data_IF_191077210623
#
_entry.id   IF_191077210623
#
_cell.length_a   1.000
_cell.length_b   1.000
_cell.length_c   1.000
_cell.angle_alpha   90.00
_cell.angle_beta   90.00
_cell.angle_gamma   90.00
#
_symmetry.space_group_name_H-M   'P 1'
#
loop_
_entity.id
_entity.type
_entity.pdbx_description
1 polymer ?
#
# COMPACT_ATOMS: atom_id res chain seq x y z
N UNK A 1 68.35 3.62 -54.31
CA UNK A 1 67.27 2.42 -53.11
C UNK A 1 66.77 1.22 -54.27
N UNK A 2 67.14 0.45 -54.05
CA UNK A 2 66.17 -0.70 -55.43
C UNK A 2 65.10 -1.15 -54.35
N UNK A 3 63.52 -0.84 -54.27
CA UNK A 3 62.42 -1.19 -54.02
C UNK A 3 61.61 -2.39 -54.75
N UNK A 4 62.27 -3.13 -53.83
CA UNK A 4 61.35 -4.68 -54.59
C UNK A 4 60.31 -5.04 -53.62
N UNK A 5 58.49 -4.91 -54.02
CA UNK A 5 57.99 -5.16 -52.94
C UNK A 5 57.81 -6.84 -52.87
N UNK A 6 58.47 -7.45 -51.52
CA UNK A 6 58.52 -8.61 -51.23
C UNK A 6 57.01 -8.62 -50.12
N UNK A 7 56.52 -10.12 -50.44
CA UNK A 7 55.65 -10.92 -49.41
C UNK A 7 56.35 -11.47 -48.35
N UNK A 8 55.60 -11.13 -47.03
CA UNK A 8 55.89 -11.99 -45.69
C UNK A 8 56.88 -12.73 -46.08
N UNK A 9 57.77 -12.82 -44.82
CA UNK A 9 58.88 -13.44 -44.61
C UNK A 9 60.10 -13.14 -44.44
N UNK A 10 61.24 -13.85 -44.14
CA UNK A 10 62.60 -13.42 -43.27
C UNK A 10 63.61 -12.84 -45.01
N UNK A 11 64.02 -11.93 -44.95
CA UNK A 11 64.55 -11.24 -45.97
C UNK A 11 66.27 -11.58 -45.32
N UNK A 12 66.99 -12.23 -46.51
CA UNK A 12 68.34 -12.19 -45.67
C UNK A 12 69.03 -10.83 -46.73
N UNK A 13 69.90 -10.00 -45.95
CA UNK A 13 70.45 -8.83 -47.02
C UNK A 13 71.69 -9.42 -47.14
N UNK A 14 72.42 -9.31 -47.73
CA UNK A 14 73.99 -9.70 -47.90
C UNK A 14 74.82 -8.81 -48.80
N UNK A 15 76.04 -8.18 -47.75
CA UNK A 15 76.65 -6.61 -48.36
C UNK A 15 78.01 -7.12 -47.81
N UNK A 16 78.55 -7.02 -49.09
CA UNK A 16 80.36 -6.88 -49.74
C UNK A 16 80.10 -5.51 -50.08
N UNK A 17 81.45 -5.11 -49.78
CA UNK A 17 82.31 -3.61 -50.27
C UNK A 17 83.43 -3.95 -50.87
N UNK A 18 83.77 -3.64 -51.82
CA UNK A 18 84.83 -3.93 -52.75
C UNK A 18 86.22 -2.50 -52.41
N UNK A 19 87.21 -2.80 -52.42
CA UNK A 19 87.93 -1.39 -52.44
C UNK A 19 88.51 -1.10 -53.80
N UNK A 20 89.03 -0.23 -54.09
CA UNK A 20 89.60 0.54 -55.19
C UNK A 20 90.80 -0.79 -55.85
N UNK A 21 91.45 -1.73 -55.11
CA UNK A 21 92.24 -2.60 -55.34
C UNK A 21 91.38 -3.68 -55.67
N UNK A 22 90.67 -3.79 -55.78
CA UNK A 22 89.47 -4.98 -56.14
C UNK A 22 89.56 -6.18 -55.61
N UNK A 23 89.77 -5.44 -54.13
CA UNK A 23 89.66 -6.87 -52.74
C UNK A 23 88.17 -6.66 -52.07
N UNK A 24 87.30 -7.65 -51.87
CA UNK A 24 86.03 -7.78 -51.31
C UNK A 24 86.05 -7.83 -49.89
N UNK A 25 85.66 -7.10 -48.86
CA UNK A 25 85.12 -7.50 -47.65
C UNK A 25 84.38 -9.00 -47.32
N UNK A 26 84.84 -9.07 -46.31
CA UNK A 26 83.46 -10.45 -45.50
C UNK A 26 82.43 -9.89 -45.93
N UNK A 27 81.93 -11.14 -46.07
CA UNK A 27 79.67 -10.85 -46.41
C UNK A 27 79.44 -10.90 -45.04
N UNK A 28 78.90 -9.28 -45.19
CA UNK A 28 78.04 -8.79 -43.20
C UNK A 28 76.42 -9.70 -44.08
N UNK A 29 75.41 -10.33 -43.23
CA UNK A 29 74.41 -10.89 -42.97
C UNK A 29 73.67 -10.22 -42.49
N UNK A 30 72.39 -9.15 -42.48
CA UNK A 30 71.41 -8.99 -41.40
C UNK A 30 69.89 -9.59 -41.72
N UNK A 31 69.14 -10.01 -40.97
CA UNK A 31 68.25 -10.69 -41.09
C UNK A 31 66.97 -9.39 -40.78
N UNK A 32 66.10 -9.39 -41.69
CA UNK A 32 64.69 -8.13 -41.63
C UNK A 32 63.28 -9.49 -41.68
N UNK A 33 62.86 -9.45 -40.70
CA UNK A 33 61.01 -10.20 -40.67
C UNK A 33 60.62 -9.02 -40.64
N UNK A 34 59.37 -9.70 -42.17
CA UNK A 34 58.03 -8.80 -42.20
C UNK A 34 57.41 -9.60 -42.25
N UNK A 35 56.42 -9.13 -40.96
CA UNK A 35 55.16 -10.04 -40.46
C UNK A 35 53.99 -8.76 -40.86
N UNK A 36 53.28 -9.77 -41.55
CA UNK A 36 51.89 -9.00 -41.76
C UNK A 36 50.73 -8.81 -40.56
N UNK A 37 50.02 -7.73 -40.91
CA UNK A 37 48.55 -7.53 -40.14
C UNK A 37 48.00 -8.96 -38.96
N UNK A 38 48.15 -9.14 -37.83
CA UNK A 38 47.36 -10.46 -37.58
C UNK A 38 46.14 -9.96 -37.55
N UNK A 39 45.16 -11.37 -38.25
CA UNK A 39 44.02 -10.92 -38.74
C UNK A 39 42.99 -11.22 -37.00
N UNK A 40 42.09 -10.66 -36.82
CA UNK A 40 41.45 -11.07 -35.41
C UNK A 40 40.43 -12.36 -35.87
N UNK A 41 39.86 -13.09 -35.02
CA UNK A 41 38.93 -14.31 -35.22
C UNK A 41 38.07 -13.72 -35.24
N UNK A 42 36.86 -14.20 -35.94
CA UNK A 42 35.24 -13.98 -35.92
C UNK A 42 34.65 -13.79 -34.86
N UNK A 43 33.84 -12.98 -34.16
CA UNK A 43 32.82 -12.88 -33.62
C UNK A 43 31.40 -13.18 -33.43
N UNK A 44 30.57 -13.65 -32.54
CA UNK A 44 29.17 -13.96 -32.86
C UNK A 44 28.69 -12.79 -31.92
N UNK A 45 28.29 -12.32 -31.96
CA UNK A 45 27.35 -10.76 -31.26
C UNK A 45 26.50 -12.11 -30.57
N UNK A 46 25.59 -12.36 -31.44
CA UNK A 46 24.82 -13.12 -31.08
C UNK A 46 23.48 -14.34 -32.12
N UNK A 47 22.94 -15.18 -31.60
CA UNK A 47 22.20 -15.84 -32.14
C UNK A 47 21.30 -16.80 -31.44
N UNK A 48 19.73 -16.05 -31.98
CA UNK A 48 18.55 -16.27 -30.97
C UNK A 48 17.63 -17.55 -31.82
N UNK A 49 16.69 -17.81 -31.38
CA UNK A 49 15.32 -17.79 -31.47
C UNK A 49 14.38 -17.75 -30.95
N UNK A 50 13.20 -17.10 -31.75
CA UNK A 50 11.91 -16.23 -31.13
C UNK A 50 10.95 -16.72 -31.89
N UNK A 51 9.96 -17.55 -31.58
CA UNK A 51 9.63 -17.62 -30.10
C UNK A 51 10.80 -18.75 -29.86
N UNK A 52 10.91 -19.54 -28.95
CA UNK A 52 11.95 -20.49 -28.29
C UNK A 52 11.48 -21.47 -28.29
N UNK A 53 9.72 -21.54 -28.02
CA UNK A 53 9.11 -23.07 -27.79
C UNK A 53 7.86 -22.33 -28.97
N UNK A 54 8.00 -23.53 -29.42
CA UNK A 54 6.15 -23.68 -30.65
C UNK A 54 5.77 -24.68 -30.63
N UNK A 55 4.21 -24.82 -30.98
CA UNK A 55 3.51 -26.39 -30.99
C UNK A 55 4.20 -26.72 -32.28
N UNK A 56 3.79 -28.38 -32.70
CA UNK A 56 4.74 -28.81 -33.69
C UNK A 56 4.04 -27.71 -35.10
N UNK A 57 4.65 -27.71 -36.35
CA UNK A 57 4.32 -27.33 -37.47
C UNK A 57 4.22 -25.48 -37.18
N UNK A 58 4.34 -24.73 -36.32
CA UNK A 58 4.62 -23.84 -35.44
C UNK A 58 6.10 -23.07 -36.41
N UNK A 59 6.02 -21.82 -36.41
CA UNK A 59 7.06 -21.16 -37.05
C UNK A 59 7.74 -20.07 -36.34
N UNK A 60 9.41 -20.38 -35.75
CA UNK A 60 10.13 -19.82 -34.89
C UNK A 60 11.46 -18.63 -35.88
N UNK A 61 11.22 -17.75 -35.35
CA UNK A 61 12.67 -17.27 -36.46
C UNK A 61 14.10 -17.42 -35.58
N UNK A 62 15.31 -17.23 -36.35
CA UNK A 62 16.75 -16.92 -36.51
C UNK A 62 17.06 -15.81 -36.33
N UNK A 63 17.81 -15.42 -35.27
CA UNK A 63 18.43 -13.97 -36.17
C UNK A 63 19.76 -13.94 -35.41
N UNK A 64 20.81 -13.36 -36.10
CA UNK A 64 21.81 -13.27 -35.83
C UNK A 64 22.74 -12.23 -35.95
N UNK A 65 23.90 -11.69 -35.60
CA UNK A 65 24.98 -10.93 -35.71
C UNK A 65 26.18 -11.28 -35.61
N UNK A 66 27.02 -11.27 -36.80
CA UNK A 66 28.62 -11.87 -36.31
C UNK A 66 29.41 -10.43 -36.94
N UNK A 67 30.34 -10.30 -36.34
CA UNK A 67 31.57 -9.45 -36.81
C UNK A 67 32.60 -10.32 -37.29
N UNK A 68 33.84 -9.58 -38.13
CA UNK A 68 34.80 -10.39 -38.65
C UNK A 68 34.85 -11.60 -39.25
N UNK A 69 33.83 -12.20 -39.41
CA UNK A 69 33.73 -13.22 -40.67
C UNK A 69 33.90 -12.99 -41.98
N UNK A 70 34.75 -13.77 -42.51
CA UNK A 70 34.53 -14.00 -44.08
C UNK A 70 33.27 -14.76 -44.38
N UNK A 71 32.58 -15.88 -44.35
CA UNK A 71 31.38 -16.07 -44.02
C UNK A 71 30.90 -16.77 -42.61
N UNK A 72 29.63 -16.59 -42.94
CA UNK A 72 28.95 -17.14 -41.75
C UNK A 72 27.89 -18.55 -42.54
N UNK A 73 27.74 -19.45 -41.82
CA UNK A 73 26.93 -20.30 -42.49
C UNK A 73 25.84 -21.32 -41.13
N UNK A 74 24.74 -21.48 -41.12
CA UNK A 74 23.69 -21.97 -40.34
C UNK A 74 23.46 -23.61 -40.66
N UNK A 75 23.16 -24.34 -39.94
CA UNK A 75 23.79 -25.87 -40.23
C UNK A 75 21.99 -26.07 -40.89
N UNK A 76 21.39 -27.66 -40.72
CA UNK A 76 20.16 -27.95 -40.79
C UNK A 76 19.08 -27.78 -41.95
N UNK A 77 20.33 -27.08 -43.09
CA UNK A 77 20.13 -27.16 -44.54
C UNK A 77 19.52 -25.71 -44.80
N UNK A 78 20.15 -24.55 -43.47
CA UNK A 78 20.60 -23.43 -44.04
C UNK A 78 21.67 -22.91 -45.07
N UNK A 79 22.54 -23.29 -44.71
CA UNK A 79 23.75 -23.03 -45.17
C UNK A 79 24.42 -21.65 -45.22
N UNK A 80 25.39 -21.26 -46.00
CA UNK A 80 25.83 -19.93 -46.34
C UNK A 80 24.71 -18.86 -45.96
N UNK A 81 24.83 -17.83 -44.72
CA UNK A 81 24.38 -16.44 -44.29
C UNK A 81 25.32 -15.23 -44.61
N UNK A 82 24.06 -13.89 -44.94
CA UNK A 82 25.36 -12.97 -44.59
C UNK A 82 25.56 -12.56 -43.15
N UNK A 83 26.26 -11.92 -42.67
CA UNK A 83 27.05 -11.65 -41.09
C UNK A 83 25.99 -11.14 -40.55
N UNK A 84 25.10 -10.28 -40.63
CA UNK A 84 23.68 -10.22 -39.79
C UNK A 84 22.62 -10.80 -40.89
N UNK A 85 21.52 -11.00 -39.71
CA UNK A 85 19.72 -11.68 -40.62
C UNK A 85 18.90 -12.51 -39.87
N UNK A 86 18.16 -12.50 -40.41
CA UNK A 86 16.44 -13.62 -39.78
C UNK A 86 16.27 -14.04 -40.45
N UNK A 87 15.88 -15.90 -40.04
CA UNK A 87 15.21 -16.59 -40.78
C UNK A 87 14.31 -17.22 -40.20
N UNK A 88 13.18 -17.35 -40.44
CA UNK A 88 11.61 -18.10 -40.47
C UNK A 88 12.22 -19.63 -40.17
N UNK A 89 12.04 -20.54 -39.71
CA UNK A 89 11.95 -22.00 -39.62
C UNK A 89 10.66 -22.32 -38.67
N UNK A 90 10.26 -23.34 -39.78
CA UNK A 90 9.05 -24.54 -39.10
C UNK A 90 9.77 -25.47 -38.46
N UNK A 91 9.10 -26.24 -37.45
CA UNK A 91 10.13 -27.43 -37.06
C UNK A 91 8.29 -28.37 -36.80
N UNK A 92 8.54 -29.46 -36.56
CA UNK A 92 7.68 -30.77 -35.93
C UNK A 92 8.44 -31.61 -34.72
N UNK A 93 9.91 -31.30 -34.57
CA UNK A 93 10.18 -31.82 -33.01
C UNK A 93 11.39 -30.94 -33.21
N UNK A 94 11.53 -31.06 -31.72
CA UNK A 94 12.75 -30.24 -30.55
C UNK A 94 14.17 -29.88 -31.86
N UNK A 95 14.63 -28.64 -31.96
CA UNK A 95 15.95 -28.93 -32.68
C UNK A 95 16.80 -27.49 -32.51
N UNK A 96 18.34 -27.63 -32.32
CA UNK A 96 19.27 -26.96 -32.13
C UNK A 96 20.56 -26.49 -33.08
N UNK A 97 19.69 -25.46 -33.57
CA UNK A 97 20.40 -24.87 -34.63
C UNK A 97 22.14 -24.80 -34.28
N UNK A 98 22.96 -24.70 -35.22
CA UNK A 98 24.57 -24.15 -34.71
C UNK A 98 24.74 -22.94 -36.18
N UNK A 99 25.27 -22.21 -36.04
CA UNK A 99 25.74 -21.24 -36.53
C UNK A 99 27.47 -21.48 -36.67
N UNK A 100 27.80 -20.91 -37.56
CA UNK A 100 29.41 -21.19 -37.70
C UNK A 100 29.73 -19.87 -38.12
N UNK A 101 30.70 -18.92 -38.00
CA UNK A 101 31.78 -18.32 -38.43
C UNK A 101 32.96 -18.31 -38.65
N UNK A 102 33.72 -18.19 -39.31
CA UNK A 102 35.23 -18.41 -39.96
C UNK A 102 35.70 -17.18 -40.89
N UNK A 103 37.13 -17.32 -40.63
CA UNK A 103 37.87 -16.27 -41.66
C UNK A 103 39.28 -16.72 -41.21
N UNK A 104 39.99 -16.26 -42.02
CA UNK A 104 41.60 -16.70 -42.11
C UNK A 104 42.35 -17.04 -40.71
N UNK A 105 41.51 -16.60 -39.90
CA UNK A 105 42.24 -16.30 -38.12
C UNK A 105 41.92 -18.00 -37.52
N UNK A 106 40.61 -18.25 -38.10
CA UNK A 106 39.77 -19.44 -37.48
C UNK A 106 38.39 -19.40 -37.87
N UNK A 107 37.68 -20.49 -36.34
CA UNK A 107 36.36 -20.22 -37.05
C UNK A 107 35.98 -20.26 -35.48
N UNK A 108 34.38 -19.98 -35.26
CA UNK A 108 33.67 -20.05 -33.83
C UNK A 108 32.57 -19.80 -34.19
N UNK A 109 31.74 -20.83 -32.84
CA UNK A 109 30.33 -21.83 -33.38
C UNK A 109 29.38 -21.12 -32.30
N UNK A 110 28.27 -20.78 -32.04
CA UNK A 110 27.17 -20.46 -31.39
C UNK A 110 25.55 -21.48 -31.85
N UNK A 111 24.84 -21.76 -31.01
CA UNK A 111 23.40 -22.23 -30.71
C UNK A 111 22.24 -21.59 -30.80
N UNK A 112 21.33 -22.23 -31.04
CA UNK A 112 19.80 -21.79 -30.88
C UNK A 112 18.92 -22.73 -31.02
N UNK A 113 18.33 -22.69 -29.71
CA UNK A 113 17.19 -24.25 -29.37
C UNK A 113 15.89 -23.89 -29.61
N UNK A 114 15.06 -24.44 -30.42
CA UNK A 114 13.51 -23.97 -30.59
C UNK A 114 12.97 -25.46 -29.85
N UNK A 115 12.09 -25.79 -28.96
CA UNK A 115 11.18 -26.81 -28.55
C UNK A 115 9.94 -26.89 -29.04
N UNK A 116 9.66 -27.83 -29.43
CA UNK A 116 8.58 -27.86 -30.11
C UNK A 116 7.68 -28.71 -29.08
N UNK A 117 6.43 -28.33 -28.34
CA UNK A 117 5.87 -29.09 -27.35
C UNK A 117 5.00 -29.45 -28.25
N UNK A 118 4.29 -31.10 -27.50
CA UNK A 118 3.49 -31.28 -27.94
C UNK A 118 1.83 -30.22 -27.85
N UNK A 119 1.60 -30.70 -29.13
CA UNK A 119 -0.21 -30.25 -28.56
C UNK A 119 -0.69 -30.49 -27.32
N UNK A 120 -1.56 -29.51 -26.13
CA UNK A 120 -2.25 -30.29 -25.33
C UNK A 120 -3.41 -31.34 -25.85
N UNK A 121 -3.77 -32.70 -25.39
CA UNK A 121 -4.68 -33.77 -25.85
C UNK A 121 -5.66 -32.70 -25.65
N UNK A 122 -6.75 -32.91 -26.56
CA UNK A 122 -7.95 -32.79 -26.57
C UNK A 122 -8.85 -32.97 -25.34
N UNK A 123 -9.41 -32.24 -24.90
CA UNK A 123 -10.64 -31.94 -24.12
C UNK A 123 -11.07 -33.80 -23.88
N UNK A 124 -11.32 -34.68 -23.15
CA UNK A 124 -12.27 -35.53 -23.52
C UNK A 124 -13.30 -35.52 -24.42
N UNK A 125 -13.58 -36.15 -25.99
CA UNK A 125 -14.51 -36.10 -26.01
C UNK A 125 -16.11 -36.05 -25.47
N UNK A 126 -16.86 -35.57 -25.83
CA UNK A 126 -18.36 -35.40 -25.08
C UNK A 126 -18.36 -34.96 -23.50
N UNK A 127 -17.13 -34.54 -22.80
CA UNK A 127 -17.83 -33.84 -21.61
C UNK A 127 -18.62 -33.01 -21.79
N UNK A 128 -19.51 -32.20 -21.02
CA UNK A 128 -20.02 -30.86 -20.78
C UNK A 128 -19.08 -29.29 -20.81
N UNK A 129 -19.25 -28.76 -21.84
CA UNK A 129 -18.36 -27.60 -21.58
C UNK A 129 -18.98 -25.85 -21.14
N UNK A 130 -18.32 -25.38 -20.07
CA UNK A 130 -19.02 -24.58 -18.85
C UNK A 130 -17.87 -23.35 -19.61
N UNK A 131 -18.98 -22.44 -20.81
CA UNK A 131 -17.94 -21.30 -21.38
C UNK A 131 -18.01 -20.29 -20.71
N UNK A 132 -18.96 -20.04 -19.89
CA UNK A 132 -19.05 -18.69 -18.65
C UNK A 132 -19.82 -19.03 -17.52
N UNK A 133 -19.19 -18.91 -15.85
CA UNK A 133 -20.05 -18.42 -15.00
C UNK A 133 -19.04 -17.55 -14.25
N UNK A 134 -20.16 -16.92 -13.64
CA UNK A 134 -19.60 -15.26 -13.18
C UNK A 134 -20.49 -14.36 -12.48
N UNK A 135 -20.21 -13.83 -11.55
CA UNK A 135 -20.97 -13.07 -10.61
C UNK A 135 -20.83 -12.03 -10.79
N UNK A 136 -22.43 -10.61 -10.67
CA UNK A 136 -21.92 -9.11 -11.16
C UNK A 136 -22.95 -8.78 -10.08
N UNK A 137 -22.79 -7.74 -9.09
CA UNK A 137 -21.54 -7.38 -8.61
C UNK A 137 -20.46 -8.14 -8.08
N UNK A 138 -19.72 -8.53 -8.35
CA UNK A 138 -18.49 -9.79 -7.05
C UNK A 138 -18.32 -9.35 -5.85
N UNK A 139 -18.72 -8.41 -5.57
CA UNK A 139 -18.50 -7.59 -4.61
C UNK A 139 -19.97 -6.51 -3.60
N UNK A 140 -20.65 -7.28 -2.57
CA UNK A 140 -21.41 -6.40 -1.90
C UNK A 140 -21.66 -6.28 -0.25
N UNK A 141 -22.48 -5.76 0.30
CA UNK A 141 -22.92 -5.68 1.46
C UNK A 141 -24.08 -7.08 1.78
N UNK A 142 -23.78 -7.64 3.02
CA UNK A 142 -24.39 -8.19 3.36
C UNK A 142 -26.56 -8.30 3.52
N UNK A 143 -26.96 -9.20 2.39
CA UNK A 143 -28.27 -9.56 2.35
C UNK A 143 -27.97 -8.64 1.10
N UNK A 144 -27.34 -7.82 -0.07
CA UNK A 144 -27.85 -6.99 -1.24
C UNK A 144 -28.00 -8.53 -2.35
N UNK A 145 -28.34 -7.94 -3.44
CA UNK A 145 -28.17 -8.62 -4.67
C UNK A 145 -27.05 -9.09 -5.48
N UNK A 146 -26.63 -10.42 -5.84
CA UNK A 146 -25.69 -10.23 -7.20
C UNK A 146 -26.35 -11.15 -7.71
N UNK A 147 -26.19 -10.97 -9.32
CA UNK A 147 -26.42 -11.75 -10.43
C UNK A 147 -25.69 -12.76 -10.88
N UNK A 148 -25.95 -14.19 -10.58
CA UNK A 148 -24.92 -15.29 -11.25
C UNK A 148 -25.85 -15.05 -13.00
N UNK A 149 -24.48 -15.62 -13.68
CA UNK A 149 -24.75 -15.34 -14.99
C UNK A 149 -23.51 -16.69 -15.53
N UNK A 150 -24.32 -17.61 -16.76
CA UNK A 150 -23.45 -18.57 -17.11
C UNK A 150 -24.12 -18.81 -18.57
N UNK A 151 -23.00 -20.19 -19.16
CA UNK A 151 -23.34 -20.53 -20.52
C UNK A 151 -22.54 -21.77 -20.61
N UNK A 152 -23.49 -23.12 -20.68
CA UNK A 152 -22.98 -24.41 -21.19
C UNK A 152 -23.49 -24.67 -22.21
N UNK A 153 -22.43 -26.09 -23.12
CA UNK A 153 -22.94 -26.76 -23.79
C UNK A 153 -22.90 -28.29 -23.42
N UNK A 154 -23.10 -28.93 -24.15
CA UNK A 154 -23.63 -30.75 -24.00
C UNK A 154 -23.14 -31.18 -22.41
N UNK A 155 -24.29 -30.45 -21.60
CA UNK A 155 -24.55 -30.78 -20.61
C UNK A 155 -26.39 -31.34 -20.43
N UNK A 156 -26.48 -32.48 -19.71
CA UNK A 156 -28.07 -32.82 -19.71
C UNK A 156 -28.07 -32.37 -18.39
N UNK A 157 -27.52 -32.31 -17.31
CA UNK A 157 -28.35 -31.71 -15.92
C UNK A 157 -26.81 -30.76 -15.96
N UNK A 158 -27.48 -29.28 -15.28
CA UNK A 158 -26.77 -28.36 -14.96
C UNK A 158 -27.33 -27.28 -13.47
N UNK A 159 -26.27 -27.72 -12.41
CA UNK A 159 -26.91 -27.55 -11.04
C UNK A 159 -25.84 -26.60 -10.76
N UNK A 160 -26.50 -25.27 -9.43
CA UNK A 160 -25.70 -24.34 -8.85
C UNK A 160 -25.94 -24.67 -7.35
N UNK A 161 -24.60 -24.87 -6.59
CA UNK A 161 -24.59 -25.19 -4.87
C UNK A 161 -25.76 -23.87 -4.27
N UNK A 162 -25.43 -23.91 -2.95
CA UNK A 162 -26.22 -22.45 -2.10
C UNK A 162 -27.41 -22.55 -2.30
N UNK A 163 -28.10 -23.18 -2.44
CA UNK A 163 -29.98 -23.40 -2.40
C UNK A 163 -30.37 -22.94 -3.89
N UNK A 164 -29.14 -22.92 -5.15
CA UNK A 164 -30.03 -22.42 -5.87
C UNK A 164 -30.29 -23.67 -7.35
N UNK A 165 -29.79 -24.92 -6.74
CA UNK A 165 -30.16 -25.98 -7.67
C UNK A 165 -30.17 -26.17 -9.09
N UNK A 166 -30.71 -27.10 -9.76
CA UNK A 166 -30.96 -27.08 -11.36
C UNK A 166 -31.49 -26.33 -11.81
N UNK A 167 -30.70 -25.67 -12.93
CA UNK A 167 -30.84 -24.47 -14.19
C UNK A 167 -30.78 -25.48 -15.21
N UNK A 168 -30.65 -23.92 -16.08
CA UNK A 168 -30.93 -24.73 -17.51
C UNK A 168 -29.46 -24.30 -18.02
N UNK A 169 -29.22 -24.56 -19.00
CA UNK A 169 -27.86 -24.71 -19.74
C UNK A 169 -27.33 -23.46 -19.81
N UNK A 170 -27.88 -22.10 -20.60
CA UNK A 170 -27.67 -21.00 -20.66
C UNK A 170 -28.42 -20.29 -19.70
N UNK A 171 -28.40 -19.26 -18.37
CA UNK A 171 -28.93 -18.34 -17.77
C UNK A 171 -28.87 -17.96 -16.56
N UNK A 172 -29.31 -16.94 -16.05
CA UNK A 172 -28.71 -16.13 -14.92
C UNK A 172 -29.76 -16.43 -13.56
N UNK A 173 -29.52 -15.94 -12.44
CA UNK A 173 -30.43 -15.81 -11.41
C UNK A 173 -29.44 -14.90 -10.28
N UNK A 174 -30.57 -14.25 -9.49
CA UNK A 174 -30.34 -13.37 -8.32
C UNK A 174 -30.00 -14.26 -7.13
N UNK A 175 -29.24 -13.83 -5.90
CA UNK A 175 -28.73 -14.09 -5.00
C UNK A 175 -28.19 -13.46 -4.17
N UNK A 176 -28.60 -13.34 -2.91
CA UNK A 176 -28.17 -12.76 -1.63
C UNK A 176 -27.30 -13.05 -0.60
N UNK A 177 -26.18 -13.71 -0.61
CA UNK A 177 -25.32 -14.41 0.49
C UNK A 177 -25.42 -13.36 1.40
N UNK A 178 -25.55 -13.94 2.77
CA UNK A 178 -25.20 -12.65 3.96
C UNK A 178 -23.67 -12.90 4.38
N UNK A 179 -22.78 -13.92 3.66
CA UNK A 179 -21.55 -13.96 4.24
C UNK A 179 -20.56 -14.23 2.79
N UNK A 180 -19.31 -14.09 2.41
CA UNK A 180 -18.59 -14.35 1.37
C UNK A 180 -18.65 -15.61 0.89
N UNK A 181 -19.06 -15.88 -0.10
CA UNK A 181 -19.91 -17.27 -0.67
C UNK A 181 -19.07 -17.71 -1.96
N UNK A 182 -18.64 -18.80 -1.83
CA UNK A 182 -18.32 -19.16 -3.34
C UNK A 182 -19.21 -19.96 -4.17
N UNK A 183 -20.01 -19.73 -4.90
CA UNK A 183 -20.96 -20.84 -5.99
C UNK A 183 -20.15 -21.42 -6.90
N UNK A 184 -20.50 -22.92 -6.95
CA UNK A 184 -19.80 -23.77 -7.71
C UNK A 184 -21.24 -24.28 -8.84
N UNK A 185 -20.41 -23.83 -10.10
CA UNK A 185 -21.72 -24.67 -10.77
C UNK A 185 -21.41 -26.25 -11.19
N UNK A 186 -21.80 -26.96 -11.34
CA UNK A 186 -21.24 -28.21 -11.91
C UNK A 186 -22.53 -28.91 -13.04
N UNK A 187 -22.09 -29.16 -14.51
CA UNK A 187 -22.90 -29.66 -15.21
C UNK A 187 -22.41 -31.12 -15.52
N UNK A 188 -23.47 -32.09 -15.79
CA UNK A 188 -23.06 -33.74 -16.35
C UNK A 188 -24.07 -34.06 -17.68
N UNK A 189 -23.30 -34.99 -17.63
CA UNK A 189 -23.94 -35.92 -18.94
C UNK A 189 -23.35 -37.26 -18.78
N UNK A 190 -23.47 -38.17 -20.19
CA UNK A 190 -23.30 -39.66 -19.51
C UNK A 190 -21.93 -39.87 -19.99
N UNK A 191 -21.14 -39.02 -20.75
CA UNK A 191 -19.50 -38.82 -20.28
C UNK A 191 -18.86 -38.75 -19.19
N UNK A 192 -19.33 -37.86 -18.21
CA UNK A 192 -19.14 -37.08 -16.94
C UNK A 192 -19.10 -35.97 -16.76
N UNK A 193 -18.52 -34.87 -15.94
CA UNK A 193 -18.97 -33.85 -15.61
C UNK A 193 -17.96 -32.74 -15.49
N UNK A 194 -18.41 -31.41 -15.57
CA UNK A 194 -17.36 -30.21 -15.53
C UNK A 194 -17.73 -29.12 -14.36
N UNK A 195 -17.17 -28.89 -13.67
CA UNK A 195 -17.32 -27.65 -12.45
C UNK A 195 -16.91 -26.01 -13.00
N UNK A 196 -17.25 -25.06 -12.83
CA UNK A 196 -16.38 -23.90 -12.68
C UNK A 196 -16.93 -23.14 -11.03
N UNK A 197 -16.45 -22.17 -10.80
CA UNK A 197 -16.48 -21.01 -9.19
C UNK A 197 -16.51 -19.72 -9.95
N UNK A 198 -17.44 -19.05 -9.59
CA UNK A 198 -17.12 -17.88 -8.49
C UNK A 198 -17.33 -17.19 -7.25
N UNK A 199 -16.87 -16.69 -6.87
CA UNK A 199 -17.04 -16.06 -5.83
C UNK A 199 -17.72 -14.30 -5.76
N UNK A 200 -18.58 -14.52 -4.82
CA UNK A 200 -19.19 -13.24 -3.84
C UNK A 200 -18.52 -12.70 -2.55
N UNK A 201 -18.04 -11.87 -2.89
CA UNK A 201 -17.48 -11.18 -1.62
C UNK A 201 -18.37 -10.00 -0.84
N UNK A 202 -18.78 -10.84 0.57
CA UNK A 202 -19.64 -10.09 1.11
C UNK A 202 -18.87 -9.15 2.35
N UNK A 203 -19.08 -7.79 1.96
CA UNK A 203 -18.05 -6.78 3.34
C UNK A 203 -19.11 -6.44 4.15
N UNK A 204 -18.67 -6.85 5.61
CA UNK A 204 -19.71 -5.62 6.35
C UNK A 204 -19.99 -4.25 5.96
N UNK A 205 -21.02 -3.73 6.09
CA UNK A 205 -21.32 -2.42 5.38
C UNK A 205 -20.52 -1.33 7.12
N UNK A 206 -19.42 -0.77 6.40
CA UNK A 206 -18.64 0.02 7.66
C UNK A 206 -19.97 0.75 9.27
N UNK A 207 -19.25 0.61 9.76
CA UNK A 207 -20.10 1.34 11.00
C UNK A 207 -20.36 2.53 10.79
N UNK A 208 -21.40 3.14 10.84
CA UNK A 208 -21.82 4.25 10.76
C UNK A 208 -21.60 5.19 12.32
N UNK A 209 -19.87 5.67 12.07
CA UNK A 209 -19.33 6.21 13.30
C UNK A 209 -19.84 7.75 12.57
N UNK A 210 -19.88 8.61 13.43
CA UNK A 210 -20.13 10.27 13.23
C UNK A 210 -19.03 10.80 14.45
N UNK A 211 -18.11 11.72 14.49
CA UNK A 211 -17.01 12.49 15.10
C UNK A 211 -17.31 13.82 14.96
N UNK A 212 -17.60 14.54 16.26
CA UNK A 212 -17.61 16.04 16.68
C UNK A 212 -16.79 16.45 17.66
N UNK A 213 -16.49 17.59 17.69
CA UNK A 213 -16.01 18.23 18.08
C UNK A 213 -16.48 19.20 18.75
N UNK A 214 -16.83 19.26 20.16
CA UNK A 214 -18.07 20.16 20.90
C UNK A 214 -17.13 20.97 22.16
N UNK A 215 -16.95 22.71 21.68
CA UNK A 215 -16.57 23.90 22.63
C UNK A 215 -17.27 23.77 23.53
N UNK A 216 -17.25 24.17 25.22
CA UNK A 216 -18.29 25.17 25.78
C UNK A 216 -18.87 26.19 25.15
N UNK A 217 -20.31 26.02 25.18
CA UNK A 217 -21.41 27.20 25.40
C UNK A 217 -20.75 28.61 26.30
N UNK A 218 -19.89 29.75 25.98
CA UNK A 218 -19.24 30.63 26.29
C UNK A 218 -20.36 31.56 27.32
N UNK A 219 -21.19 31.61 26.94
CA UNK A 219 -22.89 32.15 27.57
C UNK A 219 -23.41 31.59 28.67
N UNK A 220 -23.06 30.24 28.77
CA UNK A 220 -23.17 29.35 29.59
C UNK A 220 -22.21 29.00 30.51
N UNK A 221 -21.15 29.03 30.35
CA UNK A 221 -19.68 28.82 31.27
C UNK A 221 -19.45 30.18 32.64
N UNK A 222 -18.54 29.78 32.73
CA UNK A 222 -18.12 30.87 34.04
C UNK A 222 -17.40 30.40 34.95
N UNK A 223 -16.90 30.98 36.19
CA UNK A 223 -16.94 30.74 37.35
C UNK A 223 -17.83 31.26 38.58
N UNK A 224 -17.54 30.21 39.40
CA UNK A 224 -17.97 30.61 40.82
C UNK A 224 -17.15 31.25 41.75
N UNK A 225 -16.97 31.89 42.79
CA UNK A 225 -16.70 32.17 43.95
C UNK A 225 -16.66 31.38 44.96
N UNK A 226 -15.70 31.63 46.16
CA UNK A 226 -15.99 31.01 48.11
C UNK A 226 -17.06 31.99 48.29
N UNK A 227 -17.23 33.34 47.97
CA UNK A 227 -18.11 34.35 48.43
C UNK A 227 -19.45 33.89 47.53
N UNK A 228 -19.08 32.94 47.05
CA UNK A 228 -20.86 33.21 46.43
C UNK A 228 -21.29 33.82 45.38
N UNK A 229 -19.78 34.76 44.67
CA UNK A 229 -20.44 35.39 43.43
C UNK A 229 -20.02 34.27 42.13
N UNK A 230 -20.94 34.29 41.26
CA UNK A 230 -20.83 33.67 39.70
C UNK A 230 -20.50 35.16 39.15
N UNK A 231 -19.62 34.56 38.31
CA UNK A 231 -18.76 35.50 37.07
C UNK A 231 -18.74 34.47 35.34
N UNK A 232 -19.48 34.95 34.43
CA UNK A 232 -19.90 34.22 33.40
C UNK A 232 -18.75 34.35 32.34
N UNK A 233 -18.96 33.70 31.78
CA UNK A 233 -18.23 33.68 30.45
C UNK A 233 -16.64 33.33 30.76
N UNK A 234 -16.01 33.64 31.90
CA UNK A 234 -14.47 33.30 32.20
C UNK A 234 -14.75 31.49 33.12
N UNK A 235 -13.93 30.75 32.41
CA UNK A 235 -13.63 29.70 32.72
C UNK A 235 -11.97 29.68 33.77
N UNK A 236 -12.34 29.97 34.87
CA UNK A 236 -11.19 30.31 35.82
C UNK A 236 -11.19 29.38 37.08
N UNK A 237 -10.27 28.23 37.42
CA UNK A 237 -10.40 27.54 38.62
C UNK A 237 -8.70 28.04 39.08
N UNK A 238 -8.83 28.12 40.69
CA UNK A 238 -7.69 28.32 41.44
C UNK A 238 -7.69 29.23 42.97
N UNK A 239 -7.71 29.88 42.69
CA UNK A 239 -7.68 31.55 43.85
C UNK A 239 -6.79 32.38 43.15
N UNK A 240 -7.76 33.84 43.40
CA UNK A 240 -7.31 35.22 43.01
C UNK A 240 -6.52 35.89 44.08
N UNK A 241 -5.42 36.99 43.31
CA UNK A 241 -4.66 37.89 44.31
C UNK A 241 -5.78 38.27 45.44
N UNK A 242 -6.88 38.00 46.20
CA UNK A 242 -7.51 38.12 47.40
C UNK A 242 -7.45 37.12 48.25
N UNK A 243 -6.99 35.63 47.71
CA UNK A 243 -7.38 34.22 48.52
C UNK A 243 -8.56 33.98 48.13
N UNK A 244 -9.15 34.41 47.23
CA UNK A 244 -10.77 34.31 46.59
C UNK A 244 -10.62 32.50 46.17
N UNK A 245 -11.36 31.61 46.51
CA UNK A 245 -11.49 30.29 45.53
C UNK A 245 -12.13 30.29 44.55
N UNK A 246 -12.15 30.03 43.45
CA UNK A 246 -12.44 30.16 42.16
C UNK A 246 -12.60 28.30 41.43
N UNK A 247 -14.55 28.42 41.31
CA UNK A 247 -14.45 26.90 40.70
C UNK A 247 -15.40 26.89 39.26
N UNK A 248 -14.87 26.49 38.48
CA UNK A 248 -15.03 27.04 36.97
C UNK A 248 -16.24 25.84 36.69
N UNK A 249 -16.93 26.16 35.36
CA UNK A 249 -18.00 25.65 34.76
C UNK A 249 -17.86 25.81 33.43
N UNK A 250 -18.09 24.52 32.76
CA UNK A 250 -17.67 24.60 31.16
C UNK A 250 -19.57 23.72 30.48
N UNK A 251 -19.91 24.69 29.97
CA UNK A 251 -21.32 24.05 29.58
C UNK A 251 -21.26 23.31 28.11
N UNK A 252 -21.54 22.09 27.72
CA UNK A 252 -21.11 21.99 26.17
C UNK A 252 -23.06 21.36 25.48
N UNK A 253 -22.80 21.87 24.32
CA UNK A 253 -24.29 21.93 23.72
C UNK A 253 -23.91 20.13 23.06
N UNK A 254 -24.47 19.49 23.46
CA UNK A 254 -24.75 17.64 23.00
C UNK A 254 -26.17 17.84 21.90
N UNK A 255 -26.70 19.02 22.03
CA UNK A 255 -28.14 18.69 21.19
C UNK A 255 -28.05 18.31 19.95
N UNK A 256 -26.60 18.37 19.19
CA UNK A 256 -26.17 17.62 18.02
C UNK A 256 -26.08 16.52 18.02
N UNK A 257 -25.77 15.85 19.15
CA UNK A 257 -26.03 14.19 19.42
C UNK A 257 -27.52 13.45 19.13
N UNK A 258 -27.91 12.57 18.27
CA UNK A 258 -29.10 12.52 18.35
C UNK A 258 -29.64 11.21 19.49
N UNK A 259 -30.75 11.80 19.77
CA UNK A 259 -31.29 10.42 20.93
C UNK A 259 -30.93 9.10 20.65
N UNK A 260 -30.88 8.24 21.48
CA UNK A 260 -30.50 7.00 21.65
C UNK A 260 -29.12 6.55 21.03
N UNK A 261 -28.48 7.65 20.49
CA UNK A 261 -26.97 7.24 20.06
C UNK A 261 -26.08 6.98 21.11
N UNK A 262 -25.27 6.07 20.25
CA UNK A 262 -23.94 5.34 21.15
C UNK A 262 -22.76 5.74 21.32
N UNK A 263 -22.11 6.21 22.17
CA UNK A 263 -21.10 7.19 22.45
C UNK A 263 -20.12 6.32 22.37
N UNK A 264 -18.72 5.92 21.16
CA UNK A 264 -18.25 5.20 20.98
C UNK A 264 -16.53 5.60 21.93
N UNK A 265 -16.36 6.55 21.46
CA UNK A 265 -15.40 7.32 22.43
C UNK A 265 -15.34 9.03 22.60
N UNK A 266 -14.80 9.43 23.63
CA UNK A 266 -14.39 10.62 24.31
C UNK A 266 -13.04 11.13 23.93
N UNK A 267 -12.47 11.85 23.53
CA UNK A 267 -10.73 12.40 23.60
C UNK A 267 -11.51 13.86 24.19
N UNK A 268 -10.80 14.15 25.77
CA UNK A 268 -10.79 15.45 26.41
C UNK A 268 -9.92 15.86 26.38
N UNK A 269 -9.63 17.25 25.46
CA UNK A 269 -8.78 18.41 25.39
C UNK A 269 -9.14 19.51 26.06
N UNK A 270 -8.55 19.60 27.00
CA UNK A 270 -8.23 20.98 28.10
C UNK A 270 -7.40 21.63 27.87
N UNK A 271 -6.23 21.49 26.60
CA UNK A 271 -5.01 21.63 26.79
C UNK A 271 -4.46 23.20 25.58
N UNK A 272 -5.88 23.47 25.34
CA UNK A 272 -5.54 24.63 24.69
C UNK A 272 -6.17 26.05 26.22
N UNK A 273 -5.79 26.14 26.95
CA UNK A 273 -5.81 27.07 27.97
C UNK A 273 -4.94 28.28 27.81
N UNK A 274 -5.72 29.60 28.28
CA UNK A 274 -4.88 30.62 27.71
C UNK A 274 -3.63 30.96 28.52
N UNK A 275 -3.57 30.79 29.98
CA UNK A 275 -2.51 31.37 30.78
C UNK A 275 -2.84 30.31 31.82
N UNK A 276 -1.99 30.10 33.04
CA UNK A 276 -1.59 29.34 34.03
C UNK A 276 -0.96 30.57 34.73
N UNK A 277 -1.98 31.41 35.55
CA UNK A 277 -0.93 32.23 36.78
C UNK A 277 -0.65 31.95 38.21
N UNK A 278 1.10 32.24 38.49
CA UNK A 278 1.08 31.58 39.40
C UNK A 278 1.79 30.02 39.46
N UNK A 279 1.80 29.03 40.35
CA UNK A 279 2.26 27.57 40.34
C UNK A 279 0.77 27.08 41.31
N UNK A 280 -0.53 26.97 40.64
CA UNK A 280 -1.58 26.29 41.09
C UNK A 280 -1.31 25.06 41.91
N UNK A 281 -0.37 24.13 41.21
CA UNK A 281 -0.48 22.94 40.94
C UNK A 281 0.69 22.04 42.40
N UNK A 282 1.41 23.33 42.40
CA UNK A 282 2.09 23.11 43.91
C UNK A 282 1.75 24.21 44.85
N UNK A 283 0.45 24.83 44.82
CA UNK A 283 0.01 25.16 45.99
C UNK A 283 -1.27 25.04 46.38
N UNK A 284 -2.41 24.37 45.44
CA UNK A 284 -3.34 24.17 45.44
C UNK A 284 -3.79 22.51 45.59
N UNK A 285 -2.65 22.10 44.83
CA UNK A 285 -2.66 20.75 44.49
C UNK A 285 -2.87 19.93 43.28
N UNK A 286 -3.85 19.28 42.89
CA UNK A 286 -4.67 18.74 42.06
C UNK A 286 -5.97 19.04 41.52
N UNK A 287 -5.75 19.87 40.18
CA UNK A 287 -7.40 19.73 39.75
C UNK A 287 -7.90 18.80 38.92
N UNK A 288 -8.98 18.77 39.65
CA UNK A 288 -10.19 17.61 39.30
C UNK A 288 -11.59 18.23 39.05
N UNK A 289 -12.13 17.35 37.83
CA UNK A 289 -12.88 17.73 36.94
C UNK A 289 -14.43 17.20 37.31
N UNK A 290 -15.82 17.59 37.68
CA UNK A 290 -16.66 16.79 37.94
C UNK A 290 -17.74 16.96 37.15
N UNK A 291 -18.70 15.73 36.79
CA UNK A 291 -19.86 15.86 36.25
C UNK A 291 -21.03 17.27 37.50
N UNK A 292 -21.20 18.07 36.13
CA UNK A 292 -22.40 18.85 37.10
C UNK A 292 -23.54 19.56 36.21
N UNK A 293 -24.82 19.15 37.31
CA UNK A 293 -26.28 19.72 36.57
C UNK A 293 -26.21 20.93 36.02
N UNK A 294 -26.69 21.12 34.47
CA UNK A 294 -26.94 22.36 33.84
C UNK A 294 -28.11 22.94 34.37
N UNK A 295 -27.41 24.50 35.17
CA UNK A 295 -28.24 25.49 35.30
C UNK A 295 -28.11 26.66 35.28
N UNK A 296 -28.59 27.66 35.46
CA UNK A 296 -28.07 29.27 35.48
C UNK A 296 -26.78 29.46 36.61
N UNK A 297 -25.73 29.59 36.43
CA UNK A 297 -24.56 30.23 37.60
C UNK A 297 -24.66 30.71 38.44
N UNK A 298 -24.96 30.32 40.10
CA UNK A 298 -25.09 31.60 41.21
C UNK A 298 -24.30 30.98 42.18
N UNK A 299 -24.54 31.64 43.22
CA UNK A 299 -23.58 31.12 44.42
C UNK A 299 -23.52 29.82 44.99
N UNK A 300 -24.72 28.84 44.79
CA UNK A 300 -24.92 27.63 45.12
C UNK A 300 -24.38 26.63 44.56
N UNK A 301 -23.47 27.23 43.33
CA UNK A 301 -22.88 26.18 42.58
C UNK A 301 -21.74 25.68 42.71
N UNK A 302 -21.06 26.88 44.09
CA UNK A 302 -19.89 26.53 44.79
C UNK A 302 -20.17 25.43 45.70
N UNK A 303 -18.95 24.28 45.57
CA UNK A 303 -18.83 23.55 46.44
C UNK A 303 -17.81 23.18 47.45
N UNK A 304 -17.84 23.63 48.93
CA UNK A 304 -16.88 23.64 49.57
C UNK A 304 -16.32 21.75 49.75
N UNK A 305 -15.12 22.12 49.84
CA UNK A 305 -14.46 20.85 49.95
C UNK A 305 -13.82 20.15 49.21
N UNK A 306 -14.14 18.89 49.31
CA UNK A 306 -13.61 17.57 48.41
C UNK A 306 -14.63 16.70 48.00
N UNK A 307 -15.43 17.22 46.76
CA UNK A 307 -16.69 16.24 46.27
C UNK A 307 -15.64 14.71 45.80
N UNK A 308 -16.43 13.28 46.10
CA UNK A 308 -16.25 12.25 45.31
C UNK A 308 -16.82 12.37 43.88
N UNK A 309 -16.00 11.25 43.29
CA UNK A 309 -16.69 11.04 41.75
C UNK A 309 -15.90 11.88 40.83
N UNK A 310 -14.78 12.27 40.90
CA UNK A 310 -14.04 13.08 40.27
C UNK A 310 -14.30 12.60 38.45
N UNK A 311 -14.35 12.97 37.50
CA UNK A 311 -14.25 12.50 36.46
C UNK A 311 -12.95 11.93 35.74
N UNK A 312 -11.88 13.48 36.24
CA UNK A 312 -10.38 13.04 35.88
C UNK A 312 -10.08 14.18 37.02
N UNK A 313 -8.54 14.14 36.86
CA UNK A 313 -7.37 14.42 37.63
C UNK A 313 -6.41 14.83 37.04
N UNK A 314 -6.38 16.18 37.16
CA UNK A 314 -4.21 16.55 37.01
C UNK A 314 -3.50 17.23 38.11
N UNK A 315 -2.83 16.78 37.94
CA UNK A 315 -1.56 17.41 39.36
C UNK A 315 -0.44 18.03 39.00
N UNK A 316 -0.63 18.17 37.30
CA UNK A 316 0.59 19.28 37.19
C UNK A 316 -0.01 20.07 35.89
N UNK A 317 0.36 20.75 35.56
CA UNK A 317 0.29 21.56 33.79
C UNK A 317 0.32 20.49 32.69
N UNK A 318 1.48 20.06 32.88
CA UNK A 318 2.12 19.03 31.64
C UNK A 318 1.25 17.86 31.69
N UNK A 319 -0.09 17.15 32.33
CA UNK A 319 -0.80 16.76 32.60
C UNK A 319 -2.13 16.97 31.81
N UNK A 320 -2.63 18.05 31.77
CA UNK A 320 -3.32 18.82 30.80
C UNK A 320 -3.16 18.67 29.29
N UNK A 321 -3.40 17.17 28.82
CA UNK A 321 -3.18 16.71 27.43
C UNK A 321 -4.08 16.01 27.17
N UNK A 322 -4.89 16.92 25.40
CA UNK A 322 -5.67 15.35 25.24
C UNK A 322 -5.12 14.01 25.10
N UNK A 323 -6.60 13.49 25.55
CA UNK A 323 -6.73 12.01 25.73
C UNK A 323 -7.69 11.37 25.74
N UNK A 324 -8.13 9.95 25.56
CA UNK A 324 -9.46 9.67 25.75
C UNK A 324 -10.10 9.07 26.63
N UNK A 325 -10.79 9.35 27.57
CA UNK A 325 -11.42 9.18 28.93
C UNK A 325 -12.68 9.04 28.91
N UNK A 326 -12.44 7.11 29.94
CA UNK A 326 -14.21 6.33 30.01
C UNK A 326 -15.06 7.14 30.40
N UNK A 327 -14.62 7.74 31.74
CA UNK A 327 -15.48 8.45 32.65
C UNK A 327 -16.24 9.48 32.39
N UNK A 328 -15.31 10.01 31.48
CA UNK A 328 -16.13 11.06 30.51
C UNK A 328 -17.46 10.58 29.16
N UNK A 329 -16.74 9.93 29.10
CA UNK A 329 -17.46 8.90 28.16
C UNK A 329 -18.99 8.25 28.68
N UNK A 330 -18.60 7.88 29.72
CA UNK A 330 -19.76 7.55 30.23
C UNK A 330 -20.84 8.48 31.04
N UNK A 331 -20.08 9.34 31.66
CA UNK A 331 -21.19 10.32 32.24
C UNK A 331 -21.75 11.11 30.83
N UNK A 332 -20.98 11.44 29.71
CA UNK A 332 -21.75 11.91 28.32
C UNK A 332 -22.79 10.56 28.10
N UNK A 333 -22.44 9.39 27.68
CA UNK A 333 -23.63 9.05 27.13
C UNK A 333 -24.48 8.93 28.19
N UNK A 334 -24.29 8.79 29.73
CA UNK A 334 -25.95 9.36 30.29
C UNK A 334 -26.62 10.54 29.76
N UNK A 335 -26.24 11.26 29.72
CA UNK A 335 -26.81 12.48 29.21
C UNK A 335 -27.26 12.93 27.83
N UNK A 336 -26.98 11.69 26.54
CA UNK A 336 -27.51 11.70 25.41
C UNK A 336 -28.81 11.71 25.77
N UNK A 337 -29.55 12.66 24.52
CA UNK A 337 -30.58 13.23 24.77
C UNK A 337 -31.09 13.97 25.38
N UNK A 338 -30.44 14.73 25.88
CA UNK A 338 -30.19 16.08 26.88
C UNK A 338 -29.85 17.28 25.72
N UNK A 339 -29.85 18.47 26.65
CA UNK A 339 -29.20 19.49 25.43
C UNK A 339 -28.06 20.18 25.89
N UNK A 340 -27.83 19.81 26.94
CA UNK A 340 -26.62 20.00 27.67
C UNK A 340 -25.65 19.23 29.17
N UNK A 341 -24.13 18.93 28.81
CA UNK A 341 -23.40 18.45 29.47
C UNK A 341 -22.59 19.39 29.92
N UNK A 342 -22.57 19.50 31.56
CA UNK A 342 -21.89 20.63 32.24
C UNK A 342 -20.64 19.76 32.82
N UNK A 343 -19.44 20.46 33.41
CA UNK A 343 -18.53 19.82 34.00
C UNK A 343 -17.79 21.33 34.71
N UNK A 344 -17.78 20.69 36.10
CA UNK A 344 -17.42 21.36 37.25
C UNK A 344 -15.28 21.25 37.20
N UNK A 345 -14.63 22.39 37.60
CA UNK A 345 -13.31 22.18 37.67
C UNK A 345 -13.15 22.58 39.04
N UNK A 346 -12.28 21.71 40.04
CA UNK A 346 -12.04 22.47 41.47
C UNK A 346 -10.39 21.65 41.47
N UNK A 347 -10.07 22.56 42.21
CA UNK A 347 -8.48 22.02 43.09
C UNK A 347 -8.80 21.29 44.35
N UNK A 348 -8.62 20.68 44.86
CA UNK A 348 -9.29 19.93 46.15
C UNK A 348 -8.45 19.70 47.03
N UNK A 349 -7.31 20.05 47.30
CA UNK A 349 -6.58 19.63 48.12
C UNK A 349 -6.31 20.94 48.89
N UNK A 350 -6.61 21.84 48.62
CA UNK A 350 -6.73 23.46 49.11
C UNK A 350 -7.11 24.45 48.50
N UNK A 351 -8.37 25.13 48.93
CA UNK A 351 -8.80 25.86 48.14
C UNK A 351 -8.39 27.22 47.67
N UNK A 352 -7.07 27.65 48.22
CA UNK A 352 -6.20 29.09 48.52
C UNK A 352 -6.03 28.59 49.25
N UNK A 353 -4.14 29.00 48.99
CA UNK A 353 -3.01 29.04 50.12
C UNK A 353 -2.43 30.71 50.62
N UNK A 354 -3.21 31.67 50.77
CA UNK A 354 -3.38 32.25 51.37
C UNK A 354 -2.36 33.44 51.02
N UNK A 355 -1.37 33.65 50.03
CA UNK A 355 -0.35 33.97 49.45
C UNK A 355 -0.16 35.38 48.58
N UNK A 356 -2.13 35.67 48.04
CA UNK A 356 -2.09 36.68 48.10
C UNK A 356 -1.72 36.86 46.55
N UNK A 357 -1.50 36.20 45.93
CA UNK A 357 -1.18 35.99 44.46
C UNK A 357 -2.36 35.30 43.48
N UNK A 358 -2.14 34.97 41.88
CA UNK A 358 -3.18 34.45 41.43
C UNK A 358 -2.43 32.88 41.14
N UNK A 359 -3.16 32.16 42.10
CA UNK A 359 -3.06 30.57 41.56
C UNK A 359 -4.37 29.84 40.43
N UNK A 360 -3.88 30.08 39.21
CA UNK A 360 -4.89 29.52 38.62
C UNK A 360 -4.93 29.38 37.34
N UNK A 361 -6.08 28.42 36.85
CA UNK A 361 -5.67 28.01 35.58
C UNK A 361 -7.13 28.75 34.76
N UNK A 362 -6.68 29.63 33.57
CA UNK A 362 -7.84 30.03 32.70
C UNK A 362 -7.86 29.73 31.15
N UNK A 363 -8.97 29.73 30.93
CA UNK A 363 -9.66 29.57 29.59
C UNK A 363 -10.44 30.72 29.42
N UNK A 364 -10.20 31.34 28.32
CA UNK A 364 -11.21 31.91 27.52
C UNK A 364 -11.79 32.05 26.51
N UNK A 365 -12.58 33.32 25.62
CA UNK A 365 -13.42 32.61 24.75
C UNK A 365 -12.25 32.24 23.40
N UNK A 366 -10.75 32.54 23.20
CA UNK A 366 -10.12 32.22 22.17
C UNK A 366 -9.57 30.79 22.34
N UNK A 367 -9.40 30.45 23.65
CA UNK A 367 -8.78 28.88 24.58
C UNK A 367 -9.83 28.50 24.96
N UNK A 368 -10.14 27.60 24.41
CA UNK A 368 -11.22 26.48 25.48
C UNK A 368 -11.01 25.16 25.60
N UNK A 369 -11.15 24.38 26.47
CA UNK A 369 -11.58 23.15 26.51
C UNK A 369 -12.59 22.78 25.47
N UNK A 370 -12.23 21.51 25.08
CA UNK A 370 -13.00 20.61 24.18
C UNK A 370 -12.99 19.30 24.27
N UNK A 371 -14.16 19.10 23.32
CA UNK A 371 -14.72 17.52 23.84
C UNK A 371 -14.95 16.77 22.29
N UNK A 372 -14.13 15.62 22.01
CA UNK A 372 -14.11 15.26 20.67
C UNK A 372 -15.01 13.46 21.07
N UNK A 373 -15.92 13.64 19.96
CA UNK A 373 -17.29 12.64 20.60
C UNK A 373 -17.25 12.22 19.45
N UNK A 374 -16.84 10.24 19.27
CA UNK A 374 -17.33 9.89 18.11
C UNK A 374 -18.73 8.76 18.74
N UNK A 375 -19.72 8.92 17.73
CA UNK A 375 -21.01 7.74 18.45
C UNK A 375 -21.17 7.59 17.09
N UNK A 376 -22.19 6.16 17.28
CA UNK A 376 -22.93 5.75 16.07
C UNK A 376 -24.41 6.26 16.54
N UNK A 377 -24.96 6.31 15.05
CA UNK A 377 -26.68 6.62 15.25
C UNK A 377 -27.28 5.26 15.79
N UNK A 378 -28.76 5.63 16.09
CA UNK A 378 -29.66 4.88 16.75
C UNK A 378 -29.86 3.74 16.49
#
# INVERSE_FOLDING_TARGET
>A
MISRLYRQGNISLYLKVQDNNGTWSDEVRSRVAVSGEAVAAPVIISFNASPGSITSGGSSTLSWNVSDATTVSIDRGIGNVALTGNRAVSLSTTATYTLTATNEAGSVTATAQVIVSAAPPPPPAGLPVISSFTANPGSITAGDASTLSWSVSDAAVVTIDHGVGAVAAVGSTSVSPATTTSYTLTATNAAGWASATTQIIVSAAPPTEHTVTILPVVDESGYVRDTGVPWPKFIYVGDDNNDISLQAFASFDISGIPAGATILSVVVDFSDYNTIYGDPFGSLGCLRVYPHDYGSLDGGDYFAGSPLGALLRYCSAGEIVAHSDTYVKDALQAKVGSSRFQVRFQFNETATDGAGDNDLVAWTSSHLPKLIVTYSGP
#
